data_IF_195109192193
#
_entry.id   IF_195109192193
#
_cell.length_a   1.000
_cell.length_b   1.000
_cell.length_c   1.000
_cell.angle_alpha   90.00
_cell.angle_beta   90.00
_cell.angle_gamma   90.00
#
_symmetry.space_group_name_H-M   'P 1'
#
loop_
_entity.id
_entity.type
_entity.pdbx_description
1 polymer ?
#
# COMPACT_ATOMS: atom_id res chain seq x y z
N UNK A 1 30.39 9.34 24.78
CA UNK A 1 29.74 9.74 24.29
C UNK A 1 28.46 9.36 23.50
N UNK A 2 27.93 9.78 24.02
CA UNK A 2 26.61 8.32 23.23
C UNK A 2 26.12 8.43 22.33
N UNK A 3 26.29 7.89 20.89
CA UNK A 3 25.65 7.52 19.89
C UNK A 3 24.27 6.66 19.96
N UNK A 4 23.75 7.61 19.87
CA UNK A 4 22.11 6.98 19.68
C UNK A 4 21.98 6.89 18.07
N UNK A 5 21.95 5.49 17.72
CA UNK A 5 21.55 5.15 16.64
C UNK A 5 20.04 5.79 16.49
N UNK A 6 19.30 6.55 15.74
CA UNK A 6 18.17 6.88 15.83
C UNK A 6 17.72 5.07 14.19
N UNK A 7 17.46 4.36 14.86
CA UNK A 7 16.87 3.38 14.23
C UNK A 7 15.38 4.11 13.60
N UNK A 8 15.43 5.12 12.57
CA UNK A 8 14.24 5.15 11.63
C UNK A 8 13.06 3.93 11.17
N UNK A 9 12.67 3.34 12.64
CA UNK A 9 11.81 1.94 11.86
C UNK A 9 11.24 3.09 12.08
N UNK A 10 10.43 2.86 10.57
CA UNK A 10 9.19 3.57 10.08
C UNK A 10 7.92 3.10 10.35
N UNK A 11 7.29 3.29 11.23
CA UNK A 11 6.30 2.98 12.36
C UNK A 11 4.95 2.95 11.17
N UNK A 12 4.72 1.89 10.23
CA UNK A 12 3.43 2.11 9.42
C UNK A 12 2.57 1.57 10.59
N UNK A 13 1.80 2.93 10.67
CA UNK A 13 0.70 2.41 11.71
C UNK A 13 -0.25 1.53 11.49
N UNK A 14 -0.79 0.62 12.52
CA UNK A 14 -1.86 -0.39 12.03
C UNK A 14 -2.83 -0.19 11.21
N UNK A 15 -3.95 1.23 11.24
CA UNK A 15 -4.41 1.49 10.39
C UNK A 15 -4.47 1.80 9.02
N UNK A 16 -2.80 2.38 8.52
CA UNK A 16 -2.12 2.55 7.37
C UNK A 16 -2.24 0.96 6.49
N UNK A 17 -1.48 -0.02 7.14
CA UNK A 17 -1.45 -1.14 6.60
C UNK A 17 -2.91 -2.10 6.40
N UNK A 18 -3.87 -1.57 7.64
CA UNK A 18 -5.26 -1.91 7.03
C UNK A 18 -5.82 -1.50 5.36
N UNK A 19 -5.24 -0.12 5.64
CA UNK A 19 -5.98 0.86 4.28
C UNK A 19 -5.14 0.44 3.16
N UNK A 20 -4.31 -0.75 3.47
CA UNK A 20 -3.25 -0.78 2.12
C UNK A 20 -3.49 -2.32 1.64
N UNK A 21 -3.98 -2.74 2.65
CA UNK A 21 -4.34 -4.30 2.43
C UNK A 21 -6.04 -4.35 1.87
N UNK A 22 -6.34 -3.33 2.06
CA UNK A 22 -8.08 -3.29 1.32
C UNK A 22 -7.79 -2.52 -0.11
N UNK A 23 -6.65 -2.07 -0.50
CA UNK A 23 -6.09 -1.31 -1.88
C UNK A 23 -5.98 -2.91 -2.29
N UNK A 24 -4.83 -3.65 -2.00
CA UNK A 24 -4.30 -5.20 -2.67
C UNK A 24 -5.30 -6.14 -2.62
N UNK A 25 -6.24 -6.09 -1.73
CA UNK A 25 -7.59 -7.09 -1.74
C UNK A 25 -8.62 -6.88 -3.24
N UNK A 26 -8.63 -5.29 -2.77
CA UNK A 26 -9.65 -5.00 -4.01
C UNK A 26 -9.20 -5.00 -5.69
N UNK A 27 -7.85 -5.10 -5.66
CA UNK A 27 -6.67 -4.99 -6.65
C UNK A 27 -7.02 -6.70 -7.33
N UNK A 28 -6.94 -7.84 -5.90
CA UNK A 28 -6.64 -9.33 -6.43
C UNK A 28 -8.07 -9.36 -6.67
N UNK A 29 -9.45 -9.31 -6.30
CA UNK A 29 -10.85 -9.53 -7.11
C UNK A 29 -11.22 -8.84 -8.18
N UNK A 30 -10.16 -7.71 -8.85
CA UNK A 30 -10.57 -7.28 -9.96
C UNK A 30 -12.54 -5.99 -9.48
N UNK A 31 -12.36 -5.57 -8.56
CA UNK A 31 -13.32 -4.70 -8.21
C UNK A 31 -13.03 -3.21 -8.02
N UNK A 32 -13.21 -2.58 -9.55
CA UNK A 32 -12.97 -1.59 -9.19
C UNK A 32 -13.50 -0.59 -8.91
N UNK A 33 -14.52 -0.58 -8.00
CA UNK A 33 -15.31 0.38 -7.21
C UNK A 33 -14.53 0.43 -5.61
N UNK A 34 -14.28 -0.82 -5.44
CA UNK A 34 -13.79 -1.17 -4.12
C UNK A 34 -11.86 -0.33 -4.59
N UNK A 35 -11.57 -0.88 -5.49
CA UNK A 35 -10.22 0.00 -5.62
C UNK A 35 -9.78 1.46 -5.67
N UNK A 36 -11.24 1.91 -6.35
CA UNK A 36 -11.02 3.08 -6.39
C UNK A 36 -11.63 4.30 -4.72
N UNK A 37 -12.15 3.86 -4.04
CA UNK A 37 -12.40 3.41 -2.48
C UNK A 37 -11.40 3.39 -1.48
N UNK A 38 -10.61 2.58 -1.72
CA UNK A 38 -9.33 2.07 -0.93
C UNK A 38 -8.12 3.16 -1.44
N UNK A 39 -7.94 3.36 -2.32
CA UNK A 39 -6.94 4.21 -3.05
C UNK A 39 -7.33 5.72 -2.73
N UNK A 40 -8.24 5.92 -2.34
CA UNK A 40 -9.11 7.42 -1.87
C UNK A 40 -8.53 7.47 -0.25
N UNK A 41 -9.16 6.74 0.22
CA UNK A 41 -8.53 6.68 1.71
C UNK A 41 -7.31 6.58 2.09
N UNK A 42 -6.74 5.88 1.32
CA UNK A 42 -4.88 5.95 1.10
C UNK A 42 -4.35 7.14 0.95
N UNK A 43 -4.65 8.23 0.17
CA UNK A 43 -4.28 9.37 0.04
C UNK A 43 -4.58 10.52 0.76
N UNK A 44 -5.67 9.91 1.82
CA UNK A 44 -5.15 10.81 3.47
C UNK A 44 -3.69 10.92 4.34
N UNK A 45 -3.46 9.86 4.32
CA UNK A 45 -2.14 9.30 4.92
C UNK A 45 -0.70 9.55 3.81
N UNK A 46 -0.71 8.60 2.23
CA UNK A 46 0.15 8.31 1.68
C UNK A 46 0.34 9.38 0.99
N UNK A 47 1.54 9.54 0.06
CA UNK A 47 1.62 10.16 -1.16
C UNK A 47 1.17 9.15 -2.30
N UNK A 48 0.45 9.95 -2.98
CA UNK A 48 0.61 9.29 -4.44
C UNK A 48 1.46 8.61 -4.78
N UNK A 49 2.60 8.67 -5.07
CA UNK A 49 3.68 7.91 -5.67
C UNK A 49 3.65 6.75 -4.65
N UNK A 50 3.50 6.61 -3.63
CA UNK A 50 3.74 5.60 -2.42
C UNK A 50 2.61 4.69 -2.74
N UNK A 51 1.42 4.96 -3.01
CA UNK A 51 0.51 4.23 -3.30
C UNK A 51 -0.07 3.77 -5.21
N UNK A 52 0.88 4.56 -6.01
CA UNK A 52 1.07 4.17 -7.34
C UNK A 52 1.77 3.00 -7.54
N UNK A 53 2.88 3.05 -6.52
CA UNK A 53 4.04 1.85 -6.67
C UNK A 53 3.43 0.63 -5.68
N UNK A 54 2.49 0.93 -4.97
CA UNK A 54 1.88 -0.45 -4.24
C UNK A 54 0.69 -1.35 -4.99
N UNK A 55 0.14 -0.29 -6.07
CA UNK A 55 -0.74 -0.52 -7.18
C UNK A 55 0.44 -1.32 -8.58
N UNK A 56 1.19 -0.90 -9.15
CA UNK A 56 2.06 -1.35 -9.72
C UNK A 56 2.50 -2.69 -9.17
N UNK A 57 2.96 -2.86 -8.11
CA UNK A 57 3.66 -4.16 -7.56
C UNK A 57 3.11 -5.25 -7.22
N UNK A 58 1.71 -4.89 -7.13
CA UNK A 58 0.75 -5.85 -6.71
C UNK A 58 0.04 -6.32 -7.76
N UNK A 59 -0.02 -5.31 -8.78
CA UNK A 59 -1.01 -5.72 -10.33
C UNK A 59 0.32 -6.87 -11.15
N UNK A 60 1.54 -6.32 -10.74
CA UNK A 60 3.18 -7.01 -11.33
C UNK A 60 2.98 -8.55 -11.08
N UNK A 61 2.99 -8.84 -9.84
CA UNK A 61 3.03 -10.14 -9.16
C UNK A 61 1.73 -10.75 -9.05
N UNK A 62 0.69 -10.04 -9.35
CA UNK A 62 -0.67 -11.14 -10.00
C UNK A 62 -0.19 -11.60 -11.38
N UNK A 63 0.20 -10.49 -12.57
CA UNK A 63 0.77 -10.60 -13.47
C UNK A 63 1.61 -11.92 -14.19
N UNK A 64 2.74 -11.79 -13.38
CA UNK A 64 3.62 -12.92 -12.95
C UNK A 64 3.13 -14.08 -12.80
N UNK A 65 2.20 -14.48 -11.79
CA UNK A 65 1.36 -15.25 -11.40
C UNK A 65 0.43 -16.18 -12.39
N UNK A 66 -0.48 -14.94 -13.25
CA UNK A 66 -1.15 -16.06 -14.66
C UNK A 66 -0.33 -16.06 -15.10
N UNK A 67 1.03 -16.10 -15.53
CA UNK A 67 2.00 -16.24 -16.66
C UNK A 67 2.19 -15.53 -18.35
#
# INVERSE_FOLDING_TARGET
>A
MSETMYQEQTEVSEPESEMALDLVRAIFVGDDSAKRAAYRRLEGVWSQAKIDDLVFDVEALFRMAAG
#
